data_IF_128513545770
#
_entry.id   IF_128513545770
#
_cell.length_a   1.000
_cell.length_b   1.000
_cell.length_c   1.000
_cell.angle_alpha   90.00
_cell.angle_beta   90.00
_cell.angle_gamma   90.00
#
_symmetry.space_group_name_H-M   'P 1'
#
loop_
_entity.id
_entity.type
_entity.pdbx_description
1 polymer ?
#
# COMPACT_ATOMS: atom_id res chain seq x y z
N UNK A 1 3.96 -3.99 12.60
CA UNK A 1 2.53 -3.19 12.04
C UNK A 1 3.19 -1.66 12.42
N UNK A 2 2.99 -1.25 13.87
CA UNK A 2 3.09 -0.05 13.92
C UNK A 2 4.06 0.52 13.05
N UNK A 3 5.32 0.38 13.08
CA UNK A 3 6.70 1.08 12.05
C UNK A 3 6.10 1.32 10.95
N UNK A 4 5.44 -0.03 10.22
CA UNK A 4 5.22 0.03 8.72
C UNK A 4 4.14 0.98 8.75
N UNK A 5 3.13 1.16 9.40
CA UNK A 5 2.12 2.46 9.55
C UNK A 5 2.61 3.88 9.58
N UNK A 6 3.29 4.16 10.31
CA UNK A 6 3.99 5.35 10.64
C UNK A 6 5.25 5.52 9.57
N UNK A 7 5.87 4.31 9.26
CA UNK A 7 6.79 4.96 7.68
C UNK A 7 5.79 5.24 6.67
N UNK A 8 4.48 4.74 5.97
CA UNK A 8 3.91 5.20 5.14
C UNK A 8 3.24 6.14 5.18
N UNK A 9 3.09 6.90 6.28
CA UNK A 9 2.11 7.81 6.45
C UNK A 9 3.51 9.15 6.71
N UNK A 10 4.57 8.79 6.48
CA UNK A 10 5.51 9.52 6.91
C UNK A 10 6.07 9.80 5.22
N UNK A 11 6.16 9.31 4.71
CA UNK A 11 6.49 8.73 3.21
C UNK A 11 5.36 9.63 2.17
N UNK A 12 4.16 9.31 2.46
CA UNK A 12 3.15 9.46 1.78
C UNK A 12 2.04 10.74 2.49
N UNK A 13 2.11 11.95 1.42
CA UNK A 13 0.89 12.98 1.97
C UNK A 13 0.04 11.83 1.28
N UNK A 14 -1.03 13.13 1.24
CA UNK A 14 -2.35 13.12 1.02
C UNK A 14 -2.84 11.82 0.99
N UNK A 15 -2.29 10.59 1.87
CA UNK A 15 -3.02 9.03 1.37
C UNK A 15 -4.03 9.07 2.00
N UNK A 16 -5.05 8.55 0.65
CA UNK A 16 -6.18 8.22 1.13
C UNK A 16 -6.51 6.88 0.81
N UNK A 17 -6.69 6.03 1.50
CA UNK A 17 -7.77 4.78 1.22
C UNK A 17 -8.43 3.89 0.94
N UNK A 18 -9.31 3.12 -0.03
CA UNK A 18 -10.34 3.36 -0.42
C UNK A 18 -10.43 1.52 -0.13
N UNK A 19 -11.97 1.26 0.25
CA UNK A 19 -11.92 -0.27 0.35
C UNK A 19 -12.54 -0.22 -0.67
N UNK A 20 -12.16 -1.59 -1.88
CA UNK A 20 -12.92 -1.88 -2.65
C UNK A 20 -13.58 -3.11 -3.05
N UNK A 21 -13.43 -3.63 -1.86
CA UNK A 21 -14.26 -5.21 -1.47
C UNK A 21 -13.95 -5.58 -0.48
N UNK A 22 -14.99 -6.46 0.24
CA UNK A 22 -14.86 -6.70 1.82
C UNK A 22 -15.82 -8.02 1.59
N UNK A 23 -15.17 -8.83 2.12
CA UNK A 23 -15.46 -10.33 2.63
C UNK A 23 -15.56 -10.74 4.18
N UNK A 24 -16.65 -10.76 5.06
CA UNK A 24 -16.61 -11.42 6.41
C UNK A 24 -16.94 -12.86 6.35
N UNK A 25 -16.38 -13.68 7.01
CA UNK A 25 -16.71 -15.25 7.06
C UNK A 25 -15.86 -15.55 8.56
N UNK A 26 -17.25 -16.18 9.21
CA UNK A 26 -16.94 -16.44 10.78
C UNK A 26 -15.96 -15.47 11.51
N UNK A 27 -14.86 -15.84 11.64
CA UNK A 27 -13.73 -14.60 12.76
C UNK A 27 -13.03 -13.70 11.65
N UNK A 28 -12.90 -14.15 10.85
CA UNK A 28 -11.91 -13.11 9.59
C UNK A 28 -12.91 -12.34 8.23
N UNK A 29 -12.17 -11.58 8.63
CA UNK A 29 -12.97 -10.02 7.41
C UNK A 29 -11.34 -9.91 6.67
N UNK A 30 -11.74 -9.93 5.54
CA UNK A 30 -10.75 -9.79 4.14
C UNK A 30 -11.31 -8.37 3.29
N UNK A 31 -10.08 -7.47 3.41
CA UNK A 31 -10.67 -6.53 2.50
C UNK A 31 -9.15 -6.22 1.24
N UNK A 32 -9.63 -5.76 0.31
CA UNK A 32 -9.21 -5.40 -0.99
C UNK A 32 -9.44 -3.59 -0.92
N UNK A 33 -7.38 -2.99 -1.17
CA UNK A 33 -8.01 -1.68 -0.95
C UNK A 33 -6.78 -1.71 -2.16
N UNK A 34 -7.36 0.12 -2.57
CA UNK A 34 -6.34 0.62 -3.28
C UNK A 34 -6.68 2.34 -2.66
N UNK A 35 -4.86 2.47 -2.56
CA UNK A 35 -4.53 3.50 -1.47
C UNK A 35 -3.72 4.90 -2.95
N UNK A 36 -4.04 6.13 -2.31
CA UNK A 36 -3.41 6.90 -3.40
C UNK A 36 -3.04 8.45 -2.30
N UNK A 37 -1.73 8.52 -2.76
CA UNK A 37 -0.91 9.80 -2.07
C UNK A 37 0.39 9.91 -2.76
N UNK A 38 1.46 10.93 -2.45
CA UNK A 38 2.20 11.71 -2.83
C UNK A 38 3.58 11.71 -2.34
N UNK A 39 4.76 11.12 -2.89
CA UNK A 39 5.78 10.51 -2.00
C UNK A 39 6.40 12.11 -1.62
N UNK A 40 6.62 12.33 -0.50
CA UNK A 40 6.67 13.40 -0.27
C UNK A 40 7.87 13.02 0.88
N UNK A 41 8.18 11.76 1.50
CA UNK A 41 9.18 11.86 2.99
C UNK A 41 9.90 10.48 2.05
N UNK A 42 10.99 10.22 2.97
CA UNK A 42 12.27 9.13 2.67
C UNK A 42 10.55 7.64 2.91
N UNK A 43 11.14 6.97 1.53
CA UNK A 43 10.44 5.89 1.91
C UNK A 43 11.74 4.56 1.38
N UNK A 44 11.69 3.90 2.52
CA UNK A 44 12.90 2.58 1.96
C UNK A 44 13.66 3.05 1.48
N UNK A 45 14.67 4.15 2.54
CA UNK A 45 15.69 4.62 1.83
C UNK A 45 15.67 5.54 0.52
N UNK A 46 14.26 5.57 0.20
CA UNK A 46 14.40 6.41 -1.27
C UNK A 46 14.07 7.68 -0.68
N UNK A 47 15.01 8.96 -1.73
CA UNK A 47 14.00 10.42 -0.87
C UNK A 47 13.01 10.03 -1.78
N UNK A 48 12.08 11.42 -1.36
CA UNK A 48 11.08 12.03 -1.88
C UNK A 48 10.97 12.22 -3.21
N UNK A 49 10.28 11.69 -3.95
CA UNK A 49 10.14 11.78 -5.67
C UNK A 49 9.19 12.67 -6.04
N UNK A 50 8.35 13.29 -5.39
CA UNK A 50 7.08 14.07 -5.54
C UNK A 50 6.00 13.18 -6.65
N UNK A 51 6.17 12.52 -7.16
CA UNK A 51 5.31 11.68 -7.66
C UNK A 51 4.10 11.04 -6.99
N UNK A 52 2.92 11.25 -7.95
CA UNK A 52 1.45 10.24 -7.42
C UNK A 52 2.15 9.23 -7.45
N UNK A 53 0.94 8.17 -6.57
CA UNK A 53 1.55 6.38 -6.39
C UNK A 53 -0.33 6.31 -6.08
N UNK A 54 -0.31 5.34 -6.70
CA UNK A 54 -1.42 4.37 -6.64
C UNK A 54 -0.67 2.78 -5.97
N UNK A 55 -1.10 2.64 -4.99
CA UNK A 55 -0.90 1.10 -4.24
C UNK A 55 -2.06 0.13 -4.08
N UNK A 56 -2.18 -1.09 -4.30
CA UNK A 56 -3.29 -1.86 -4.36
C UNK A 56 -2.79 -3.20 -3.75
N UNK A 57 -3.88 -3.35 -2.27
CA UNK A 57 -3.25 -4.57 -2.01
C UNK A 57 -4.42 -5.74 -1.07
N UNK A 58 -4.19 -6.73 -0.14
CA UNK A 58 -5.40 -7.15 -0.04
C UNK A 58 -4.98 -7.41 1.64
N UNK A 59 -5.55 -7.28 2.67
CA UNK A 59 -5.50 -7.63 4.14
C UNK A 59 -6.35 -8.84 4.37
N UNK A 60 -5.92 -9.66 5.44
CA UNK A 60 -6.90 -10.22 5.96
C UNK A 60 -6.51 -10.33 7.62
N UNK A 61 -7.97 -9.95 8.19
CA UNK A 61 -8.00 -9.59 9.52
C UNK A 61 -8.53 -10.43 10.27
N UNK A 62 -8.01 -11.25 11.60
CA UNK A 62 -8.76 -12.01 12.56
C UNK A 62 -8.90 -11.40 13.56
N UNK A 63 -10.77 -11.78 13.86
CA UNK A 63 -10.90 -10.69 14.93
C UNK A 63 -11.63 -11.74 16.37
N UNK A 64 -11.06 -11.53 17.54
CA UNK A 64 -11.63 -12.06 18.51
C UNK A 64 -12.11 -10.97 19.38
N UNK A 65 -13.21 -11.42 20.11
CA UNK A 65 -13.38 -10.38 21.12
C UNK A 65 -13.64 -8.81 20.72
N UNK A 66 -14.39 -8.77 19.63
CA UNK A 66 -14.15 -7.07 18.73
C UNK A 66 -12.59 -6.53 18.71
N UNK A 67 -11.59 -7.15 18.88
CA UNK A 67 -10.67 -7.04 18.54
C UNK A 67 -9.64 -7.38 17.24
N UNK A 68 -8.91 -6.97 16.63
CA UNK A 68 -7.98 -7.64 15.35
C UNK A 68 -7.01 -8.19 16.61
N UNK A 69 -7.00 -9.80 16.01
CA UNK A 69 -5.45 -10.58 16.75
C UNK A 69 -5.12 -11.21 15.67
N UNK A 70 -5.16 -11.40 14.76
CA UNK A 70 -3.79 -11.25 13.27
C UNK A 70 -4.46 -10.72 12.18
N UNK A 71 -3.07 -10.05 11.69
CA UNK A 71 -3.52 -9.68 10.41
C UNK A 71 -2.15 -10.52 9.18
N UNK A 72 -3.23 -10.74 8.39
CA UNK A 72 -2.38 -10.99 7.06
C UNK A 72 -1.98 -10.45 5.73
N UNK A 73 -1.35 -9.66 5.11
CA UNK A 73 -1.50 -9.29 3.83
C UNK A 73 -0.50 -8.90 3.00
N UNK A 74 -1.17 -8.52 2.01
CA UNK A 74 -0.21 -8.46 0.51
C UNK A 74 -0.26 -6.96 -0.09
N UNK A 75 0.89 -6.49 -0.74
CA UNK A 75 0.74 -5.17 -1.18
C UNK A 75 1.63 -5.50 -2.88
N UNK A 76 0.81 -4.71 -3.74
CA UNK A 76 1.78 -4.65 -4.58
C UNK A 76 2.97 -3.49 -4.43
N UNK A 77 3.85 -3.94 -3.99
CA UNK A 77 4.83 -3.03 -3.99
C UNK A 77 6.03 -3.29 -4.99
N UNK A 78 5.99 -3.87 -5.79
CA UNK A 78 6.85 -3.78 -7.27
C UNK A 78 6.39 -2.58 -7.92
N UNK A 79 4.89 -2.42 -8.24
CA UNK A 79 4.18 -1.95 -8.64
C UNK A 79 4.45 -0.10 -8.21
N UNK A 80 4.46 -0.21 -7.24
CA UNK A 80 4.64 0.82 -6.10
C UNK A 80 6.57 1.44 -6.23
N UNK A 81 7.09 0.45 -6.62
CA UNK A 81 8.46 0.94 -6.77
C UNK A 81 8.92 0.95 -8.21
N UNK A 82 8.45 0.78 -9.33
CA UNK A 82 8.46 0.84 -10.49
C UNK A 82 7.62 2.88 -10.48
N UNK A 83 6.53 2.65 -10.31
CA UNK A 83 5.83 4.51 -10.16
C UNK A 83 6.91 5.27 -9.45
N UNK A 84 7.75 4.55 -8.51
CA UNK A 84 8.83 5.55 -7.67
C UNK A 84 10.11 5.66 -8.81
N UNK A 85 10.53 4.33 -9.66
CA UNK A 85 11.23 4.87 -10.27
C UNK A 85 12.75 3.83 -9.95
N UNK A 86 12.14 3.51 -9.19
CA UNK A 86 13.41 2.39 -8.60
C UNK A 86 13.65 0.79 -9.86
N UNK A 87 12.56 0.21 -10.11
CA UNK A 87 12.41 -0.91 -11.29
C UNK A 87 11.99 -0.27 -12.40
N UNK A 88 12.16 -0.56 -13.76
CA UNK A 88 11.91 -0.46 -15.12
C UNK A 88 10.26 -0.78 -15.19
N UNK A 89 9.08 -0.36 -15.83
CA UNK A 89 8.03 -0.80 -16.13
C UNK A 89 8.07 -1.79 -17.58
N UNK A 90 8.08 -2.92 -17.43
CA UNK A 90 8.14 -3.77 -18.87
C UNK A 90 7.17 -3.25 -19.56
N UNK A 91 7.49 -2.96 -21.43
CA UNK A 91 6.71 -2.37 -21.71
C UNK A 91 6.51 -1.04 -22.73
N UNK A 92 6.80 0.03 -21.08
CA UNK A 92 7.03 1.29 -21.60
C UNK A 92 8.20 1.20 -22.72
N UNK A 93 8.32 1.20 -24.11
CA UNK A 93 9.12 1.45 -25.09
C UNK A 93 9.28 2.95 -24.89
N UNK A 94 10.92 3.20 -24.37
CA UNK A 94 11.24 4.86 -24.87
C UNK A 94 10.72 5.31 -26.03
N UNK A 95 10.15 5.63 -25.95
CA UNK A 95 9.15 6.81 -27.24
C UNK A 95 10.35 7.96 -27.10
N UNK A 96 11.74 7.61 -28.34
CA UNK A 96 12.22 8.82 -28.08
C UNK A 96 11.63 9.56 -29.79
#
# INVERSE_FOLDING_TARGET
MKEVITSCRAAFEHLNVTIEDMVAEGDRVTARFTAHGIHKGDFMGLPATGKQITMTGIEIFRIKEGKIVELWGEANLLGLMQQLGIFPVPGKQDER
#
